data_IF_667550548082
#
_entry.id   IF_667550548082
#
_cell.length_a   1.000
_cell.length_b   1.000
_cell.length_c   1.000
_cell.angle_alpha   90.00
_cell.angle_beta   90.00
_cell.angle_gamma   90.00
#
_symmetry.space_group_name_H-M   'P 1'
#
loop_
_entity.id
_entity.type
_entity.pdbx_description
1 polymer ?
#
# COMPACT_ATOMS: atom_id res chain seq x y z
N UNK A 1 -9.65 -7.11 -9.78
CA UNK A 1 -9.06 -7.33 -8.80
C UNK A 1 -8.12 -8.24 -8.92
N UNK A 2 -6.85 -8.00 -8.84
CA UNK A 2 -5.34 -8.15 -8.67
C UNK A 2 -4.68 -8.70 -7.84
N UNK A 3 -3.92 -9.99 -8.12
CA UNK A 3 -3.35 -10.55 -6.64
C UNK A 3 -2.04 -10.49 -7.06
N UNK A 4 -1.25 -9.60 -5.82
CA UNK A 4 0.31 -9.20 -5.92
C UNK A 4 0.66 -10.19 -5.21
N UNK A 5 2.32 -10.98 -6.26
CA UNK A 5 3.23 -11.83 -5.36
C UNK A 5 4.44 -11.24 -5.20
N UNK A 6 4.85 -10.65 -4.04
CA UNK A 6 6.16 -10.17 -4.83
C UNK A 6 7.22 -10.88 -3.45
N UNK A 7 7.98 -11.87 -4.15
CA UNK A 7 9.42 -12.77 -3.43
C UNK A 7 10.06 -11.84 -3.09
N UNK A 8 10.90 -12.93 -2.24
CA UNK A 8 11.82 -11.77 -1.19
C UNK A 8 12.99 -11.76 -1.98
N UNK A 9 13.69 -10.63 -2.16
CA UNK A 9 15.27 -10.55 -3.04
C UNK A 9 16.07 -10.14 -2.55
N UNK A 10 17.27 -10.16 -3.04
CA UNK A 10 18.91 -10.36 -2.09
C UNK A 10 19.10 -8.95 -1.84
N UNK A 11 18.67 -7.86 -2.39
CA UNK A 11 18.63 -6.64 -1.98
C UNK A 11 17.39 -5.89 -2.54
N UNK A 12 17.08 -6.08 -1.43
CA UNK A 12 15.47 -4.67 -1.62
C UNK A 12 16.36 -3.39 -1.59
N UNK A 13 17.12 -3.10 -1.59
CA UNK A 13 17.41 -1.69 -1.97
C UNK A 13 17.51 -0.89 -3.38
N UNK A 14 17.99 -2.13 -4.36
CA UNK A 14 17.80 -1.45 -5.65
C UNK A 14 17.02 -1.92 -6.87
N UNK A 15 15.64 -2.64 -5.34
CA UNK A 15 14.31 -2.70 -6.24
C UNK A 15 13.64 -2.28 -5.59
N UNK A 16 12.14 -1.92 -6.39
CA UNK A 16 10.77 -2.06 -5.79
C UNK A 16 9.94 -3.07 -5.95
N UNK A 17 8.86 -3.17 -5.18
CA UNK A 17 7.71 -4.47 -6.12
C UNK A 17 7.12 -3.67 -6.83
N UNK A 18 6.38 -2.22 -6.36
CA UNK A 18 5.85 -1.45 -7.46
C UNK A 18 6.69 -0.19 -8.08
N UNK A 19 6.32 0.44 -9.12
CA UNK A 19 6.81 1.57 -9.07
C UNK A 19 5.83 3.00 -8.36
N UNK A 20 6.29 3.70 -8.16
CA UNK A 20 5.75 4.75 -8.13
C UNK A 20 4.24 5.01 -9.23
N UNK A 21 3.32 5.28 -8.43
CA UNK A 21 2.39 5.62 -9.17
C UNK A 21 0.77 5.95 -8.74
N UNK A 22 -0.11 6.83 -9.47
CA UNK A 22 -1.05 6.82 -8.69
C UNK A 22 -2.37 6.05 -9.50
N UNK A 23 -3.13 5.21 -8.86
CA UNK A 23 -4.30 4.90 -9.60
C UNK A 23 -4.88 5.91 -9.90
N UNK A 24 -5.81 5.00 -11.07
CA UNK A 24 -6.36 5.55 -11.90
C UNK A 24 -7.95 5.30 -11.34
N UNK A 25 -8.24 4.99 -10.31
CA UNK A 25 -9.11 4.40 -9.65
C UNK A 25 -9.79 5.84 -8.47
N UNK A 26 -11.01 5.81 -8.45
CA UNK A 26 -11.85 6.65 -7.39
C UNK A 26 -11.02 6.16 -6.02
N UNK A 27 -11.59 5.14 -5.51
CA UNK A 27 -11.17 4.25 -4.77
C UNK A 27 -9.96 3.39 -4.55
N UNK A 28 -9.17 2.52 -3.85
CA UNK A 28 -8.56 1.39 -3.74
C UNK A 28 -8.63 0.79 -2.71
N UNK A 29 -8.62 -0.32 -2.48
CA UNK A 29 -8.59 -1.48 -1.27
C UNK A 29 -7.69 -2.61 -1.34
N UNK A 30 -6.57 -2.89 -0.09
CA UNK A 30 -5.61 -3.57 -0.31
C UNK A 30 -5.87 -4.21 1.48
N UNK A 31 -5.78 -5.48 1.18
CA UNK A 31 -5.50 -6.72 1.89
C UNK A 31 -4.01 -6.85 1.72
N UNK A 32 -3.12 -6.44 3.01
CA UNK A 32 -2.39 -6.91 3.29
C UNK A 32 -1.81 -7.71 4.02
N UNK A 33 -1.22 -8.97 3.90
CA UNK A 33 -0.54 -10.12 4.60
C UNK A 33 0.50 -9.98 5.33
N UNK A 34 1.90 -9.33 4.60
CA UNK A 34 2.55 -8.85 4.87
C UNK A 34 3.05 -6.78 4.42
N UNK A 35 3.61 -6.02 5.08
CA UNK A 35 4.07 -4.76 5.16
C UNK A 35 5.04 -4.59 3.77
N UNK A 36 5.07 -2.98 3.34
CA UNK A 36 5.64 -3.08 2.15
C UNK A 36 5.02 -1.85 0.94
N UNK A 37 3.84 -1.50 1.10
CA UNK A 37 2.95 -0.60 0.97
C UNK A 37 3.96 1.15 1.63
N UNK A 38 4.19 1.58 0.50
CA UNK A 38 4.58 3.22 1.13
C UNK A 38 3.61 4.31 0.24
N UNK A 39 2.81 4.75 0.74
CA UNK A 39 1.97 6.02 0.40
C UNK A 39 2.63 7.41 0.52
N UNK A 40 3.27 8.15 -0.70
CA UNK A 40 3.51 9.43 -0.42
C UNK A 40 2.44 10.40 -0.31
N UNK A 41 2.93 11.17 0.61
CA UNK A 41 1.72 12.28 0.85
C UNK A 41 1.80 13.34 0.17
N UNK A 42 0.80 13.98 -1.20
CA UNK A 42 0.78 14.82 -2.09
C UNK A 42 1.17 16.18 -1.45
N UNK A 43 0.81 16.77 -0.64
CA UNK A 43 1.27 17.88 0.06
C UNK A 43 2.40 18.40 0.44
N UNK A 44 3.73 17.28 0.60
CA UNK A 44 5.18 17.87 0.76
C UNK A 44 6.00 16.49 0.25
N UNK A 45 5.10 15.52 -0.42
CA UNK A 45 5.75 14.73 -1.23
C UNK A 45 6.96 13.67 -0.27
N UNK A 46 6.72 13.50 0.75
CA UNK A 46 7.14 12.53 1.77
C UNK A 46 6.08 11.41 1.73
N UNK A 47 7.28 9.97 1.95
CA UNK A 47 6.76 8.87 1.86
C UNK A 47 6.34 8.58 3.14
N UNK A 48 5.35 7.26 3.55
CA UNK A 48 5.00 6.72 5.08
C UNK A 48 5.23 5.74 5.07
N UNK A 49 5.73 4.41 5.13
CA UNK A 49 5.27 2.91 5.49
C UNK A 49 4.10 3.11 6.12
N UNK A 50 2.85 1.77 5.39
CA UNK A 50 1.98 1.74 5.75
C UNK A 50 1.92 0.28 6.90
N UNK A 51 1.65 0.44 8.08
CA UNK A 51 1.86 -0.95 8.58
C UNK A 51 1.29 -1.72 8.62
N UNK A 52 0.82 -3.31 8.35
CA UNK A 52 -0.17 -4.03 8.07
C UNK A 52 -0.80 -4.10 9.34
N UNK A 53 -1.79 -3.81 9.23
CA UNK A 53 -3.11 -4.51 10.50
C UNK A 53 -3.86 -5.47 10.43
N UNK A 54 -3.38 -6.84 11.29
CA UNK A 54 -3.95 -8.33 10.79
C UNK A 54 -5.74 -7.46 10.53
N UNK A 55 -6.12 -8.35 9.32
CA UNK A 55 -7.46 -8.60 9.36
C UNK A 55 -8.10 -7.17 8.74
N UNK A 56 -7.01 -6.17 8.69
CA UNK A 56 -7.79 -4.65 8.31
C UNK A 56 -7.40 -4.69 6.54
N UNK A 57 -8.57 -3.88 6.07
CA UNK A 57 -8.25 -2.84 4.58
C UNK A 57 -7.41 -1.53 4.91
N UNK A 58 -6.35 -1.71 3.89
CA UNK A 58 -5.93 0.05 3.56
C UNK A 58 -6.97 0.20 2.78
N UNK A 59 -7.63 1.50 2.60
CA UNK A 59 -8.70 1.99 1.94
C UNK A 59 -7.64 3.29 1.45
N UNK A 60 -7.05 3.35 -0.15
CA UNK A 60 -6.61 4.32 -0.56
C UNK A 60 -7.52 5.17 -1.27
N UNK A 61 -7.50 6.81 -1.37
CA UNK A 61 -8.16 7.65 -1.85
C UNK A 61 -7.66 9.04 -2.09
N UNK A 62 -8.26 10.10 -3.10
CA UNK A 62 -7.64 11.18 -3.31
C UNK A 62 -7.11 11.64 -1.73
N UNK A 63 -7.85 11.62 -0.80
CA UNK A 63 -7.88 12.49 0.82
C UNK A 63 -6.25 12.08 1.45
N UNK A 64 -5.84 10.23 0.81
CA UNK A 64 -5.06 10.01 1.30
C UNK A 64 -5.28 8.66 2.25
N UNK A 65 -5.21 7.64 3.39
CA UNK A 65 -5.48 6.79 3.27
C UNK A 65 -5.13 6.29 4.49
N UNK A 66 -6.51 5.43 5.05
CA UNK A 66 -6.77 5.01 6.44
C UNK A 66 -7.20 2.96 6.46
N UNK A 67 -6.53 2.60 7.68
CA UNK A 67 -6.59 1.12 7.79
C UNK A 67 -8.12 0.78 8.45
N UNK A 68 -9.18 0.54 7.87
CA UNK A 68 -10.89 -0.38 8.36
C UNK A 68 -10.36 -1.66 9.18
N UNK A 69 -10.36 -1.98 10.07
CA UNK A 69 -10.66 -3.64 10.81
C UNK A 69 -11.91 -4.11 10.25
N UNK A 70 -12.08 -5.35 9.17
CA UNK A 70 -13.35 -5.63 9.03
C UNK A 70 -13.75 -7.20 10.06
N UNK A 71 -14.69 -6.49 10.46
CA UNK A 71 -15.10 -7.62 11.42
C UNK A 71 -15.46 -8.91 10.75
N UNK A 72 -15.03 -10.21 10.59
CA UNK A 72 -15.56 -11.14 10.38
C UNK A 72 -14.80 -12.05 12.02
#
# INVERSE_FOLDING_TARGET
MDINLYPTYPDPTVTAGAVEHNDGRVINMLLQELGGLHVRRQKDGQWFAVEPIPGALVCIGFEGFYSVHVPY
#
